data_IF_671660217902
#
_entry.id   IF_671660217902
#
_cell.length_a   1.000
_cell.length_b   1.000
_cell.length_c   1.000
_cell.angle_alpha   90.00
_cell.angle_beta   90.00
_cell.angle_gamma   90.00
#
_symmetry.space_group_name_H-M   'P 1'
#
loop_
_entity.id
_entity.type
_entity.pdbx_description
1 polymer ?
#
# COMPACT_ATOMS: atom_id res chain seq x y z
N UNK A 1 -16.90 -16.21 -13.01
CA UNK A 1 -17.08 -15.38 -12.46
C UNK A 1 -17.47 -14.21 -13.01
N UNK A 2 -18.20 -13.10 -12.31
CA UNK A 2 -18.98 -12.23 -13.11
C UNK A 2 -17.44 -11.17 -13.19
N UNK A 3 -17.57 -9.89 -13.77
CA UNK A 3 -16.23 -9.02 -13.91
C UNK A 3 -16.47 -7.75 -13.07
N UNK A 4 -15.32 -7.24 -12.04
CA UNK A 4 -15.51 -6.63 -11.24
C UNK A 4 -16.52 -5.45 -11.39
N UNK A 5 -16.97 -5.01 -10.70
CA UNK A 5 -17.98 -3.50 -11.00
C UNK A 5 -16.99 -1.93 -10.82
N UNK A 6 -17.07 -1.28 -11.72
CA UNK A 6 -16.39 -0.06 -11.12
C UNK A 6 -15.89 0.12 -10.03
N UNK A 7 -17.22 0.37 -9.16
CA UNK A 7 -16.62 0.65 -7.63
C UNK A 7 -15.86 0.24 -7.23
N UNK A 8 -16.28 -1.67 -7.14
CA UNK A 8 -15.28 -2.80 -6.67
C UNK A 8 -14.01 -2.37 -7.26
N UNK A 9 -13.93 -2.05 -8.68
CA UNK A 9 -12.38 -2.14 -8.91
C UNK A 9 -11.78 -0.87 -7.95
N UNK A 10 -12.20 -0.06 -8.38
CA UNK A 10 -11.78 1.37 -7.68
C UNK A 10 -11.24 1.29 -6.38
N UNK A 11 -12.39 0.33 -5.47
CA UNK A 11 -11.76 0.07 -4.07
C UNK A 11 -10.65 -0.91 -4.11
N UNK A 12 -11.06 -1.71 -5.10
CA UNK A 12 -9.28 -2.26 -4.93
C UNK A 12 -7.79 -1.68 -5.70
N UNK A 13 -8.16 -0.98 -6.38
CA UNK A 13 -7.01 -0.07 -6.37
C UNK A 13 -7.01 1.09 -5.52
N UNK A 14 -8.00 1.39 -4.86
CA UNK A 14 -7.43 2.36 -3.32
C UNK A 14 -6.73 1.47 -2.63
N UNK A 15 -7.14 0.43 -1.41
CA UNK A 15 -6.63 -0.69 -0.91
C UNK A 15 -5.14 -1.02 -1.22
N UNK A 16 -4.92 -1.48 -2.59
CA UNK A 16 -3.66 -1.54 -3.24
C UNK A 16 -2.86 -0.47 -3.07
N UNK A 17 -3.34 0.91 -3.58
CA UNK A 17 -2.41 2.05 -3.40
C UNK A 17 -1.67 2.71 -1.48
N UNK A 18 -3.21 2.46 -0.97
CA UNK A 18 -2.82 2.73 0.49
C UNK A 18 -1.62 1.53 0.78
N UNK A 19 -1.90 0.04 0.63
CA UNK A 19 -0.84 -0.90 1.20
C UNK A 19 0.46 -0.28 0.63
N UNK A 20 0.48 -0.37 -0.88
CA UNK A 20 1.55 0.25 -1.09
C UNK A 20 2.43 1.72 -0.54
N UNK A 21 1.50 2.32 0.11
CA UNK A 21 2.33 3.44 0.77
C UNK A 21 2.52 3.42 2.22
N UNK A 22 2.29 2.24 2.93
CA UNK A 22 2.00 1.78 4.01
C UNK A 22 3.24 0.69 4.06
N UNK A 23 3.77 0.42 3.39
CA UNK A 23 4.75 -0.67 3.11
C UNK A 23 6.26 0.84 2.73
N UNK A 24 5.72 1.30 2.21
CA UNK A 24 6.96 2.28 1.39
C UNK A 24 7.28 3.20 2.62
N UNK A 25 6.22 3.72 4.17
CA UNK A 25 6.38 4.29 5.02
C UNK A 25 7.36 3.65 5.66
N UNK A 26 6.45 1.98 6.41
CA UNK A 26 7.11 1.12 6.70
C UNK A 26 8.76 1.01 6.39
N UNK A 27 9.28 0.72 5.08
CA UNK A 27 10.24 0.37 4.54
C UNK A 27 11.84 1.55 5.18
N UNK A 28 10.82 2.90 5.01
CA UNK A 28 11.81 4.17 5.44
C UNK A 28 11.93 4.17 6.92
N UNK A 29 11.00 4.20 7.91
CA UNK A 29 11.09 3.53 9.33
C UNK A 29 11.62 2.53 9.35
N UNK A 30 12.02 1.90 9.17
CA UNK A 30 13.39 0.38 9.40
C UNK A 30 14.94 1.33 8.94
N UNK A 31 14.50 1.59 7.73
CA UNK A 31 16.16 2.16 7.00
C UNK A 31 16.69 3.57 8.20
N UNK A 32 15.78 4.40 8.60
CA UNK A 32 16.25 5.17 9.72
C UNK A 32 16.66 5.03 11.10
N UNK A 33 15.93 3.80 11.28
CA UNK A 33 16.26 3.45 12.77
C UNK A 33 17.58 2.58 12.47
N UNK A 34 17.81 1.57 11.43
CA UNK A 34 19.33 1.03 11.19
C UNK A 34 20.03 2.39 10.80
N UNK A 35 19.92 3.33 10.58
CA UNK A 35 21.08 3.91 10.23
C UNK A 35 21.65 4.73 11.65
N UNK A 36 20.54 4.91 12.46
CA UNK A 36 21.13 5.33 13.87
C UNK A 36 21.41 4.31 14.81
N UNK A 37 21.65 3.35 14.51
CA UNK A 37 21.83 2.07 15.39
C UNK A 37 23.26 1.14 15.43
#
# INVERSE_FOLDING_TARGET
MPPPTVAARRAQLAVRAQLLAGASVAYNVIEAILAIS
#
